data_IF_582648481548
#
_entry.id   IF_582648481548
#
_cell.length_a   1.000
_cell.length_b   1.000
_cell.length_c   1.000
_cell.angle_alpha   90.00
_cell.angle_beta   90.00
_cell.angle_gamma   90.00
#
_symmetry.space_group_name_H-M   'P 1'
#
loop_
_entity.id
_entity.type
_entity.pdbx_description
1 polymer ?
#
# COMPACT_ATOMS: atom_id res chain seq x y z
N UNK A 1 4.10 -21.39 19.01
CA UNK A 1 3.95 -19.79 19.19
C UNK A 1 2.39 -19.19 19.51
N UNK A 2 2.23 -17.90 20.04
CA UNK A 2 0.85 -18.04 20.12
C UNK A 2 0.25 -16.82 18.83
N UNK A 3 -1.01 -17.43 18.27
CA UNK A 3 -1.45 -16.76 17.62
C UNK A 3 -1.66 -15.50 17.72
N UNK A 4 -0.75 -14.06 17.41
CA UNK A 4 -1.13 -13.21 16.89
C UNK A 4 -1.90 -12.59 15.98
N UNK A 5 -3.48 -12.87 15.82
CA UNK A 5 -4.19 -12.59 14.80
C UNK A 5 -3.62 -10.57 14.53
N UNK A 6 -2.69 -10.76 14.10
CA UNK A 6 -2.15 -9.77 12.82
C UNK A 6 -3.65 -8.92 12.68
N UNK A 7 -4.29 -7.82 13.26
CA UNK A 7 -5.33 -7.01 12.44
C UNK A 7 -4.35 -6.23 12.20
N UNK A 8 -4.39 -6.00 11.20
CA UNK A 8 -3.63 -4.79 10.41
C UNK A 8 -4.72 -3.75 10.34
N UNK A 9 -4.61 -2.73 11.45
CA UNK A 9 -5.78 -1.81 11.64
C UNK A 9 -4.56 -0.63 11.00
N UNK A 10 -5.38 -0.36 10.11
CA UNK A 10 -4.77 0.99 9.35
C UNK A 10 -4.99 2.26 10.74
N UNK A 11 -3.56 2.22 10.84
CA UNK A 11 -3.83 3.33 12.11
C UNK A 11 -4.45 4.05 12.50
N UNK A 12 -5.23 3.67 13.24
CA UNK A 12 -6.84 4.51 13.73
C UNK A 12 -6.27 5.54 14.14
N UNK A 13 -5.82 6.53 13.54
CA UNK A 13 -5.76 7.90 13.82
C UNK A 13 -6.85 8.57 14.99
N UNK A 14 -6.70 8.73 15.98
CA UNK A 14 -7.30 9.26 16.70
C UNK A 14 -7.64 10.53 16.48
N UNK A 15 -8.78 10.68 15.63
CA UNK A 15 -9.21 12.00 15.30
C UNK A 15 -9.55 13.00 16.68
N UNK A 16 -8.66 13.31 17.32
CA UNK A 16 -8.91 14.78 18.64
C UNK A 16 -9.42 15.37 17.65
N UNK A 17 -11.02 15.49 17.59
CA UNK A 17 -11.99 16.66 17.81
C UNK A 17 -12.19 16.95 18.65
N UNK A 18 -11.37 17.99 19.49
CA UNK A 18 -11.49 18.70 20.50
C UNK A 18 -12.55 20.20 19.92
N UNK A 19 -13.56 19.10 20.28
CA UNK A 19 -14.90 19.92 20.36
C UNK A 19 -15.04 20.40 22.43
N UNK A 20 -14.46 21.02 22.59
CA UNK A 20 -14.26 22.17 23.65
C UNK A 20 -15.74 23.53 23.31
N UNK A 21 -16.61 23.33 24.15
CA UNK A 21 -17.18 24.29 24.77
C UNK A 21 -16.99 25.26 25.29
N UNK A 22 -16.63 26.60 25.15
CA UNK A 22 -16.23 27.38 25.98
C UNK A 22 -16.16 26.96 28.06
N UNK A 23 -15.22 27.29 28.38
CA UNK A 23 -14.91 28.88 29.53
C UNK A 23 -13.76 28.28 29.97
N UNK A 24 -12.64 29.62 30.49
CA UNK A 24 -12.23 29.65 31.94
C UNK A 24 -10.42 30.19 31.01
N UNK A 25 -10.26 31.19 30.90
CA UNK A 25 -8.59 31.44 31.22
C UNK A 25 -7.71 30.89 31.69
N UNK A 26 -6.51 30.44 30.96
CA UNK A 26 -5.18 30.66 31.01
C UNK A 26 -4.05 30.48 30.22
N UNK A 27 -3.18 31.70 29.79
CA UNK A 27 -2.44 31.77 28.88
C UNK A 27 -1.94 30.42 28.67
N UNK A 28 -1.78 29.67 26.93
CA UNK A 28 -1.45 28.81 26.25
C UNK A 28 -0.41 29.56 25.39
N UNK A 29 1.05 29.72 24.97
CA UNK A 29 1.12 30.37 24.04
C UNK A 29 1.04 29.89 22.53
N UNK A 30 0.45 30.97 21.96
CA UNK A 30 -0.44 31.28 20.53
C UNK A 30 1.15 30.80 19.82
N UNK A 31 1.26 29.75 19.36
CA UNK A 31 2.25 29.79 17.75
C UNK A 31 2.26 31.17 16.70
N UNK A 32 3.08 32.01 16.88
CA UNK A 32 3.25 33.31 16.18
C UNK A 32 3.86 31.96 14.54
N UNK A 33 3.01 32.37 13.74
CA UNK A 33 3.87 31.46 12.50
C UNK A 33 2.65 31.50 11.27
N UNK A 34 1.65 32.76 10.97
CA UNK A 34 1.21 33.16 9.56
C UNK A 34 0.69 32.11 8.91
N UNK A 35 -0.07 31.31 9.70
CA UNK A 35 -0.52 29.55 9.14
C UNK A 35 -1.40 29.90 8.32
N UNK A 36 -0.29 29.09 7.07
CA UNK A 36 -1.19 28.39 5.77
C UNK A 36 -1.73 27.09 6.38
N UNK A 37 -3.08 27.08 6.03
CA UNK A 37 -3.63 26.09 5.61
C UNK A 37 -2.98 24.17 5.35
N UNK A 38 -2.75 23.96 6.05
CA UNK A 38 -1.33 22.42 5.43
C UNK A 38 -2.08 21.52 4.34
N UNK A 39 -3.16 22.03 4.21
CA UNK A 39 -4.18 21.50 2.70
C UNK A 39 -3.73 22.60 1.79
N UNK A 40 -3.77 23.85 1.96
CA UNK A 40 -3.19 24.81 0.68
C UNK A 40 -1.98 24.95 0.37
N UNK A 41 -1.12 24.60 1.47
CA UNK A 41 0.33 25.26 1.29
C UNK A 41 0.82 25.11 -0.03
N UNK A 42 1.76 25.70 -0.08
CA UNK A 42 2.37 25.88 -1.61
C UNK A 42 3.93 26.20 -1.75
N UNK A 43 4.58 25.28 -2.75
CA UNK A 43 6.13 25.63 -3.00
C UNK A 43 6.31 27.28 -3.20
N UNK A 44 7.31 27.86 -2.84
CA UNK A 44 7.47 29.33 -3.01
C UNK A 44 8.74 29.63 -3.16
N UNK A 45 9.75 30.90 -3.45
CA UNK A 45 10.79 31.03 -3.32
C UNK A 45 11.46 31.11 -1.81
N UNK A 46 10.46 31.45 -0.31
CA UNK A 46 10.92 31.43 0.72
C UNK A 46 10.63 29.87 1.23
N UNK A 47 10.22 28.87 0.84
CA UNK A 47 10.23 27.73 1.40
C UNK A 47 11.12 26.35 0.71
N UNK A 48 11.66 27.21 -0.72
CA UNK A 48 11.80 26.19 -1.71
C UNK A 48 13.01 24.93 -1.32
N UNK A 49 14.41 25.84 -0.46
CA UNK A 49 15.28 24.93 0.16
C UNK A 49 15.01 24.02 1.16
N UNK A 50 13.83 24.81 1.86
CA UNK A 50 13.28 23.26 3.28
C UNK A 50 12.61 22.49 2.31
N UNK A 51 11.71 22.21 1.40
CA UNK A 51 10.83 22.05 0.21
C UNK A 51 11.55 20.55 -0.10
N UNK A 52 12.48 21.39 -1.01
CA UNK A 52 13.66 20.40 -1.91
C UNK A 52 14.71 19.39 -0.59
N UNK A 53 14.84 19.66 0.66
CA UNK A 53 15.34 18.69 1.65
C UNK A 53 14.59 18.15 2.19
N UNK A 54 13.00 18.28 2.07
CA UNK A 54 12.30 17.42 3.34
C UNK A 54 11.98 16.16 1.38
N UNK A 55 11.58 16.76 0.86
CA UNK A 55 11.62 15.58 -0.39
C UNK A 55 12.60 14.71 -0.30
N UNK A 56 14.18 15.15 0.22
CA UNK A 56 15.27 14.07 -0.63
C UNK A 56 15.77 13.74 0.87
N UNK A 57 14.97 13.93 1.75
CA UNK A 57 14.94 13.30 3.13
C UNK A 57 13.96 11.86 3.14
N UNK A 58 12.31 12.43 2.74
CA UNK A 58 11.70 10.91 2.34
C UNK A 58 11.76 10.20 1.38
N UNK A 59 12.23 10.64 0.43
CA UNK A 59 12.51 9.95 -0.43
C UNK A 59 14.21 9.02 -0.25
N UNK A 60 14.96 9.06 0.51
CA UNK A 60 16.26 8.47 0.66
C UNK A 60 15.52 7.36 1.94
N UNK A 61 14.49 7.86 2.78
CA UNK A 61 14.30 6.90 4.13
C UNK A 61 13.44 5.94 3.56
N UNK A 62 12.26 6.03 1.68
CA UNK A 62 11.84 5.50 1.13
C UNK A 62 13.19 4.57 0.40
N UNK A 63 13.55 5.29 -0.08
CA UNK A 63 15.05 3.78 -0.82
C UNK A 63 15.71 3.08 -0.16
N UNK A 64 15.54 3.35 1.72
CA UNK A 64 16.79 2.70 2.47
C UNK A 64 15.91 1.72 2.80
N UNK A 65 14.55 2.06 3.52
CA UNK A 65 13.04 1.06 3.66
C UNK A 65 13.19 -0.13 2.44
N UNK A 66 12.76 0.40 1.34
CA UNK A 66 12.38 -0.54 0.28
C UNK A 66 14.36 -1.83 -0.11
N UNK A 67 15.18 -0.86 0.43
CA UNK A 67 16.82 -1.60 0.34
C UNK A 67 16.69 -2.70 1.17
N UNK A 68 16.18 -2.23 3.17
CA UNK A 68 16.12 -2.88 4.25
C UNK A 68 15.42 -4.38 3.26
N UNK A 69 13.90 -3.89 2.91
CA UNK A 69 13.07 -4.68 2.75
C UNK A 69 13.77 -6.11 2.06
N UNK A 70 13.95 -5.51 0.42
CA UNK A 70 14.73 -6.47 -0.48
C UNK A 70 15.86 -7.27 0.34
N UNK A 71 16.98 -6.88 1.01
CA UNK A 71 17.58 -7.63 1.35
C UNK A 71 17.16 -8.23 2.33
N UNK A 72 16.61 -8.09 3.23
CA UNK A 72 15.92 -8.63 4.12
C UNK A 72 15.05 -10.28 3.80
N UNK A 73 14.57 -10.00 2.37
CA UNK A 73 14.44 -11.42 1.66
C UNK A 73 15.48 -11.96 0.88
N UNK A 74 15.98 -11.22 0.49
CA UNK A 74 17.46 -11.51 -0.25
C UNK A 74 18.83 -12.24 0.52
N UNK A 75 18.93 -11.59 1.19
CA UNK A 75 20.18 -11.68 2.26
C UNK A 75 20.05 -12.17 3.56
N UNK A 76 19.68 -11.02 4.79
CA UNK A 76 19.09 -11.65 5.95
C UNK A 76 18.16 -10.98 6.58
N UNK A 77 17.75 -11.39 7.42
CA UNK A 77 16.15 -10.75 8.13
C UNK A 77 16.90 -10.68 9.22
N UNK A 78 17.03 -9.55 10.05
CA UNK A 78 17.61 -9.29 11.34
C UNK A 78 16.00 -8.46 12.04
N UNK A 79 16.09 -9.22 13.11
CA UNK A 79 15.44 -8.67 14.15
C UNK A 79 16.22 -8.32 15.70
N UNK A 80 15.20 -8.44 16.53
CA UNK A 80 15.35 -8.25 17.90
C UNK A 80 16.34 -9.26 18.40
N UNK A 81 16.03 -10.26 17.93
CA UNK A 81 16.97 -11.75 18.15
C UNK A 81 18.06 -12.29 17.12
N UNK A 82 18.32 -11.38 16.51
CA UNK A 82 19.84 -11.34 15.80
C UNK A 82 19.44 -11.54 14.28
N UNK A 83 20.29 -11.96 13.99
CA UNK A 83 20.17 -12.33 12.38
C UNK A 83 19.83 -14.43 11.79
N UNK A 84 18.62 -14.43 11.24
CA UNK A 84 18.26 -15.59 10.69
C UNK A 84 18.59 -15.72 9.47
N UNK A 85 19.40 -15.50 8.37
CA UNK A 85 18.76 -15.45 7.19
C UNK A 85 18.47 -14.85 6.12
N UNK A 86 18.36 -15.30 5.19
CA UNK A 86 17.32 -14.96 4.02
C UNK A 86 16.14 -15.06 4.51
N UNK A 87 14.88 -14.01 4.58
CA UNK A 87 13.43 -14.39 4.64
C UNK A 87 12.93 -15.31 3.66
N UNK A 88 13.76 -15.16 2.17
CA UNK A 88 12.55 -16.14 1.13
C UNK A 88 13.42 -17.34 1.60
N UNK A 89 14.33 -17.95 2.13
CA UNK A 89 14.93 -19.83 2.82
C UNK A 89 13.83 -19.50 3.59
N UNK A 90 13.65 -19.03 5.09
CA UNK A 90 13.05 -19.09 5.91
C UNK A 90 11.26 -19.50 5.49
N UNK A 91 11.28 -18.39 4.63
CA UNK A 91 9.51 -18.86 3.97
C UNK A 91 9.30 -19.96 3.41
N UNK A 92 10.38 -20.39 2.85
CA UNK A 92 10.51 -21.63 2.09
C UNK A 92 10.66 -23.04 2.79
N UNK A 93 11.43 -22.93 4.10
CA UNK A 93 11.91 -24.45 4.90
C UNK A 93 10.28 -24.20 5.60
N UNK A 94 9.59 -25.15 5.62
CA UNK A 94 7.95 -25.67 6.18
C UNK A 94 8.67 -26.55 7.16
N UNK A 95 9.74 -26.73 7.30
CA UNK A 95 10.51 -27.95 8.41
C UNK A 95 10.79 -27.31 9.59
N UNK A 96 11.56 -26.00 9.38
CA UNK A 96 12.18 -25.28 10.59
C UNK A 96 12.28 -23.98 10.51
N UNK A 97 11.19 -23.39 9.23
CA UNK A 97 11.30 -22.07 9.11
C UNK A 97 10.28 -21.18 9.83
N UNK A 98 9.59 -20.38 8.82
CA UNK A 98 8.85 -19.62 9.39
C UNK A 98 7.46 -20.25 10.00
N UNK A 99 7.14 -21.06 9.17
CA UNK A 99 5.88 -21.69 9.39
C UNK A 99 6.19 -23.12 9.47
N UNK A 100 5.58 -23.83 10.01
CA UNK A 100 5.69 -25.26 10.53
C UNK A 100 4.55 -26.25 9.98
N UNK A 101 4.33 -26.30 8.58
CA UNK A 101 3.95 -26.82 7.33
C UNK A 101 3.70 -26.00 6.10
N UNK A 102 3.64 -26.65 5.05
CA UNK A 102 3.16 -25.96 3.82
C UNK A 102 1.88 -24.96 3.70
N UNK A 103 1.01 -25.75 4.41
CA UNK A 103 -0.17 -25.42 4.72
C UNK A 103 -0.23 -24.14 5.15
N UNK A 104 0.35 -23.84 6.47
CA UNK A 104 0.56 -23.07 7.16
C UNK A 104 1.06 -21.56 6.51
N UNK A 105 1.93 -21.83 5.36
CA UNK A 105 2.04 -20.94 4.45
C UNK A 105 1.33 -20.43 3.68
N UNK A 106 0.45 -21.38 2.85
CA UNK A 106 -1.06 -21.03 2.34
C UNK A 106 -1.93 -20.33 2.93
N UNK A 107 -1.78 -20.92 4.30
CA UNK A 107 -2.81 -19.79 5.20
C UNK A 107 -2.35 -18.67 5.52
N UNK A 108 -0.99 -18.30 5.43
CA UNK A 108 -0.74 -16.82 5.61
C UNK A 108 -1.12 -16.20 4.28
N UNK A 109 -0.34 -16.34 2.97
CA UNK A 109 -0.91 -15.90 1.83
C UNK A 109 -2.74 -15.82 1.62
N UNK A 110 -3.38 -16.41 2.14
CA UNK A 110 -4.32 -15.96 1.98
C UNK A 110 -5.18 -15.36 2.93
N UNK A 111 -5.26 -15.50 4.51
CA UNK A 111 -5.48 -14.70 5.37
C UNK A 111 -4.42 -13.46 5.34
N UNK A 112 -3.52 -13.14 6.18
CA UNK A 112 -3.11 -11.99 6.18
C UNK A 112 -2.46 -11.03 4.71
N UNK A 113 -2.57 -12.13 3.67
CA UNK A 113 -2.24 -11.90 2.36
C UNK A 113 -3.60 -11.08 1.48
N UNK A 114 -3.66 -11.76 0.71
CA UNK A 114 -4.93 -11.93 -0.24
C UNK A 114 -6.15 -11.02 0.22
N UNK A 115 -6.61 -11.58 1.58
CA UNK A 115 -8.18 -11.31 2.09
C UNK A 115 -8.19 -9.95 2.85
N UNK A 116 -6.52 -9.78 3.47
CA UNK A 116 -6.46 -8.55 4.42
C UNK A 116 -6.74 -7.75 3.29
N UNK A 117 -6.18 -7.39 2.10
CA UNK A 117 -5.63 -6.27 1.02
C UNK A 117 -7.18 -6.37 0.58
N UNK A 118 -7.73 -7.14 0.00
CA UNK A 118 -9.31 -7.00 -0.33
C UNK A 118 -10.00 -6.44 0.71
N UNK A 119 -9.96 -7.00 2.16
CA UNK A 119 -10.99 -6.39 3.03
C UNK A 119 -10.36 -5.10 3.25
N UNK A 120 -9.24 -4.64 3.22
CA UNK A 120 -8.96 -2.92 3.52
C UNK A 120 -8.85 -2.22 2.16
N UNK A 121 -8.94 -2.56 1.05
CA UNK A 121 -9.90 -1.65 0.20
C UNK A 121 -11.26 -1.36 -0.17
N UNK A 122 -12.17 -2.76 0.24
CA UNK A 122 -13.31 -2.23 0.42
C UNK A 122 -14.00 -1.53 1.98
N UNK A 123 -13.19 -2.47 2.59
CA UNK A 123 -14.07 -1.83 4.12
C UNK A 123 -13.41 -0.31 4.64
N UNK A 124 -12.11 -0.12 4.36
CA UNK A 124 -11.72 1.01 4.51
C UNK A 124 -11.48 1.98 3.60
N UNK A 125 -10.62 1.81 2.80
CA UNK A 125 -9.67 2.49 1.13
C UNK A 125 -10.73 3.11 1.09
N UNK A 126 -11.87 2.46 0.82
CA UNK A 126 -13.18 3.02 -0.19
C UNK A 126 -14.18 3.03 0.87
N UNK A 127 -14.47 2.58 1.62
CA UNK A 127 -15.33 2.79 2.71
C UNK A 127 -15.68 3.72 4.02
N UNK A 128 -14.57 4.04 4.03
CA UNK A 128 -14.63 5.38 4.93
C UNK A 128 -14.77 6.64 4.69
N UNK A 129 -14.03 6.91 3.76
CA UNK A 129 -14.60 8.03 2.74
C UNK A 129 -15.59 8.39 2.83
N UNK A 130 -16.30 7.14 2.04
CA UNK A 130 -17.70 7.20 2.05
C UNK A 130 -18.59 7.31 2.89
N UNK A 131 -18.33 7.06 4.28
CA UNK A 131 -19.05 6.68 5.40
C UNK A 131 -19.00 8.52 5.78
N UNK A 132 -17.89 8.65 6.08
CA UNK A 132 -17.79 9.97 6.29
C UNK A 132 -18.44 11.23 5.94
N UNK A 133 -18.12 11.01 4.38
CA UNK A 133 -18.81 11.98 3.49
C UNK A 133 -20.37 11.78 2.97
N UNK A 134 -20.96 10.41 3.32
CA UNK A 134 -22.45 10.32 3.58
C UNK A 134 -23.03 10.69 4.75
N UNK A 135 -22.45 10.74 5.92
CA UNK A 135 -23.21 11.09 7.10
C UNK A 135 -23.16 12.37 7.05
N UNK A 136 -22.41 13.27 6.54
CA UNK A 136 -21.95 14.93 6.51
C UNK A 136 -20.99 15.50 6.45
N UNK A 137 -20.21 14.45 7.14
CA UNK A 137 -18.25 14.81 7.43
C UNK A 137 -17.98 14.93 5.64
N UNK A 138 -18.14 15.88 5.14
CA UNK A 138 -18.18 16.11 3.78
C UNK A 138 -16.53 16.14 3.10
N UNK A 139 -16.11 17.03 4.05
CA UNK A 139 -14.32 17.53 4.01
C UNK A 139 -13.82 16.45 4.48
N UNK A 140 -14.45 15.89 5.95
CA UNK A 140 -13.42 14.48 6.29
C UNK A 140 -13.25 13.28 5.31
N UNK A 141 -14.06 13.17 4.90
CA UNK A 141 -14.38 12.11 3.30
C UNK A 141 -13.45 12.86 2.11
N UNK A 142 -13.40 13.41 2.13
CA UNK A 142 -12.45 14.06 1.24
C UNK A 142 -11.25 14.18 1.61
N UNK A 143 -10.82 14.38 3.04
CA UNK A 143 -9.13 14.39 2.99
C UNK A 143 -8.58 12.84 3.46
N UNK A 144 -9.85 11.77 3.61
CA UNK A 144 -9.82 10.45 4.21
C UNK A 144 -9.58 9.56 3.14
N UNK A 145 -9.56 9.97 1.60
CA UNK A 145 -9.27 9.33 0.26
C UNK A 145 -7.74 9.02 0.47
N UNK A 146 -6.91 7.95 0.48
CA UNK A 146 -5.68 7.38 0.14
C UNK A 146 -5.43 8.42 -1.31
N UNK A 147 -4.23 8.75 -1.02
CA UNK A 147 -3.31 8.67 -2.79
C UNK A 147 -4.09 9.87 -3.70
N UNK A 148 -4.77 10.43 -3.10
CA UNK A 148 -5.78 11.52 -3.49
C UNK A 148 -4.80 13.47 -4.14
N UNK A 149 -4.08 13.24 -3.39
CA UNK A 149 -3.22 14.42 -4.13
C UNK A 149 -2.51 14.58 -5.28
N UNK A 150 -2.21 12.70 -5.62
CA UNK A 150 -2.10 12.93 -7.10
C UNK A 150 -3.36 12.62 -8.15
N UNK A 151 -4.50 12.20 -7.60
CA UNK A 151 -5.60 11.70 -7.95
C UNK A 151 -5.68 10.23 -8.65
N UNK A 152 -4.59 9.64 -7.60
CA UNK A 152 -4.50 7.80 -8.18
C UNK A 152 -4.93 7.21 -6.55
N UNK A 153 -5.77 7.17 -6.48
CA UNK A 153 -6.34 6.54 -5.80
C UNK A 153 -7.35 5.38 -6.27
N UNK A 154 -7.70 5.54 -7.89
CA UNK A 154 -8.62 4.23 -8.05
C UNK A 154 -7.30 3.63 -9.06
N UNK A 155 -6.11 3.61 -9.73
CA UNK A 155 -5.35 2.96 -10.02
C UNK A 155 -4.62 2.43 -8.82
N UNK A 156 -4.02 2.90 -7.42
CA UNK A 156 -3.65 2.27 -6.35
C UNK A 156 -4.43 1.03 -6.12
N UNK A 157 -5.62 1.15 -5.88
CA UNK A 157 -6.47 0.01 -4.95
C UNK A 157 -6.84 -0.57 -6.17
N UNK A 158 -6.54 -0.72 -7.52
CA UNK A 158 -6.73 -1.54 -8.63
C UNK A 158 -5.59 -2.12 -8.73
N UNK A 159 -4.02 -1.68 -8.32
CA UNK A 159 -2.57 -2.50 -8.48
C UNK A 159 -2.90 -3.27 -7.00
N UNK A 160 -3.60 -2.53 -5.88
CA UNK A 160 -3.45 -3.73 -4.71
C UNK A 160 -4.54 -5.04 -5.14
N UNK A 161 -5.30 -5.36 -5.93
CA UNK A 161 -6.08 -6.19 -6.42
C UNK A 161 -5.26 -6.96 -7.48
N UNK A 162 -4.69 -6.26 -8.07
CA UNK A 162 -3.52 -7.05 -9.00
C UNK A 162 -2.55 -7.74 -8.36
N UNK A 163 -2.50 -7.42 -6.99
CA UNK A 163 -1.29 -8.04 -6.34
C UNK A 163 -1.94 -9.65 -5.67
N UNK A 164 -3.24 -9.09 -5.20
CA UNK A 164 -3.78 -10.65 -5.05
C UNK A 164 -4.05 -11.45 -6.16
N UNK A 165 -4.56 -10.88 -7.58
CA UNK A 165 -4.02 -11.70 -8.80
C UNK A 165 -2.83 -12.56 -9.11
N UNK A 166 -1.30 -11.88 -8.57
CA UNK A 166 -0.05 -11.98 -9.01
C UNK A 166 0.17 -13.11 -7.93
N UNK A 167 -0.26 -13.62 -6.48
CA UNK A 167 -0.24 -14.39 -5.54
C UNK A 167 -1.16 -15.41 -5.65
N UNK A 168 -2.10 -14.96 -6.42
CA UNK A 168 -3.43 -16.30 -7.16
C UNK A 168 -2.35 -17.17 -8.30
N UNK A 169 -2.40 -16.48 -8.89
CA UNK A 169 -1.46 -17.15 -10.42
C UNK A 169 -0.42 -17.35 -9.92
N UNK A 170 0.44 -16.95 -8.88
CA UNK A 170 2.17 -17.71 -8.42
C UNK A 170 2.94 -16.71 -9.76
N UNK A 171 2.78 -15.85 -9.77
CA UNK A 171 3.35 -14.58 -11.18
C UNK A 171 3.05 -13.59 -11.14
N UNK A 172 3.70 -12.39 -11.83
CA UNK A 172 3.73 -11.32 -12.15
C UNK A 172 3.28 -11.04 -13.63
N UNK A 173 2.02 -10.85 -13.60
CA UNK A 173 1.10 -10.08 -14.29
C UNK A 173 1.51 -8.96 -15.00
N UNK A 174 1.85 -8.96 -16.49
CA UNK A 174 1.62 -7.72 -17.74
C UNK A 174 0.45 -6.94 -17.82
N UNK A 175 -0.67 -7.75 -17.70
CA UNK A 175 -1.68 -7.05 -17.60
C UNK A 175 -1.71 -5.69 -16.28
N UNK A 176 -1.47 -4.66 -16.48
CA UNK A 176 -1.82 -3.75 -15.53
C UNK A 176 -3.04 -2.97 -15.58
N UNK A 177 -3.21 -1.54 -14.71
CA UNK A 177 -4.05 -0.81 -15.02
C UNK A 177 -4.17 0.01 -16.04
N UNK A 178 -3.25 0.66 -16.60
CA UNK A 178 -3.02 1.27 -18.22
C UNK A 178 -4.10 0.39 -19.03
N UNK A 179 -3.59 -0.81 -19.07
CA UNK A 179 -4.90 -1.75 -19.83
C UNK A 179 -6.59 -1.74 -19.62
N UNK A 180 -6.79 -1.61 -18.36
CA UNK A 180 -8.22 -1.18 -17.78
C UNK A 180 -8.72 -0.14 -18.06
N UNK A 181 -7.88 0.87 -17.63
CA UNK A 181 -8.29 2.49 -17.01
C UNK A 181 -8.87 3.25 -18.61
N UNK A 182 -9.89 3.79 -18.33
CA UNK A 182 -10.09 4.23 -19.67
C UNK A 182 -11.18 3.42 -20.66
N UNK A 183 -10.47 1.73 -20.73
CA UNK A 183 -11.03 0.84 -21.63
C UNK A 183 -12.18 -0.35 -20.75
N UNK A 184 -13.17 -0.14 -19.73
CA UNK A 184 -13.68 -0.84 -19.17
C UNK A 184 -14.49 -1.71 -20.19
N UNK A 185 -15.08 -1.67 -21.39
CA UNK A 185 -15.88 -2.14 -22.27
C UNK A 185 -14.98 -3.23 -22.97
N UNK A 186 -13.28 -2.98 -23.31
CA UNK A 186 -12.75 -4.04 -23.86
C UNK A 186 -12.65 -5.67 -23.21
N UNK A 187 -13.22 -5.45 -21.96
CA UNK A 187 -13.07 -6.37 -21.17
C UNK A 187 -14.01 -7.38 -20.60
N UNK A 188 -15.06 -8.31 -21.11
CA UNK A 188 -16.49 -9.01 -20.80
C UNK A 188 -15.89 -9.40 -19.20
N UNK A 189 -14.72 -10.41 -19.60
CA UNK A 189 -14.33 -11.31 -18.35
C UNK A 189 -13.35 -11.68 -17.94
N UNK A 190 -12.27 -12.14 -17.21
CA UNK A 190 -11.38 -12.04 -16.83
C UNK A 190 -9.92 -12.89 -17.87
N UNK A 191 -10.75 -14.12 -18.68
CA UNK A 191 -10.84 -14.53 -19.90
C UNK A 191 -9.98 -13.62 -21.24
N UNK A 192 -10.70 -12.47 -21.43
CA UNK A 192 -10.35 -11.78 -22.34
C UNK A 192 -9.16 -10.45 -21.72
N UNK A 193 -8.42 -10.48 -20.78
CA UNK A 193 -7.72 -9.94 -19.88
C UNK A 193 -6.60 -10.35 -19.74
N UNK A 194 -6.94 -11.35 -19.12
CA UNK A 194 -5.22 -12.49 -19.12
C UNK A 194 -5.46 -13.38 -19.68
N UNK A 195 -4.26 -13.88 -20.38
CA UNK A 195 -3.67 -14.91 -21.18
C UNK A 195 -4.08 -16.46 -20.70
N UNK A 196 -4.75 -17.23 -21.18
CA UNK A 196 -4.88 -18.50 -20.23
C UNK A 196 -3.81 -19.16 -20.78
N UNK A 197 -2.56 -19.06 -21.13
CA UNK A 197 -0.94 -19.40 -20.60
C UNK A 197 -0.32 -18.91 -19.39
N UNK A 198 -1.04 -17.73 -19.06
CA UNK A 198 0.04 -17.10 -17.88
C UNK A 198 -0.14 -17.45 -16.47
N UNK A 199 -0.89 -18.34 -16.10
CA UNK A 199 -1.20 -18.97 -14.80
C UNK A 199 0.47 -19.79 -14.76
N UNK A 200 0.94 -19.80 -13.37
CA UNK A 200 2.20 -20.68 -13.32
C UNK A 200 1.52 -22.11 -12.73
N UNK A 201 2.19 -22.91 -13.17
CA UNK A 201 2.19 -24.02 -12.85
C UNK A 201 2.01 -24.64 -10.84
N UNK A 202 2.82 -23.98 -10.73
CA UNK A 202 2.75 -24.51 -9.05
C UNK A 202 1.85 -23.34 -8.94
N UNK A 203 0.78 -23.21 -8.80
CA UNK A 203 0.11 -22.15 -7.79
C UNK A 203 -1.30 -22.29 -7.55
N UNK A 204 -1.72 -21.29 -6.54
CA UNK A 204 -3.16 -21.75 -5.90
C UNK A 204 -4.34 -22.08 -7.36
N UNK A 205 -4.38 -21.13 -8.31
CA UNK A 205 -5.27 -21.20 -9.25
C UNK A 205 -5.44 -22.46 -9.81
N UNK A 206 -3.73 -23.09 -10.26
CA UNK A 206 -3.64 -24.81 -10.74
C UNK A 206 -4.25 -25.69 -9.78
N UNK A 207 -3.60 -25.25 -8.82
CA UNK A 207 -4.23 -26.71 -7.39
C UNK A 207 -5.40 -26.81 -6.97
N UNK A 208 -6.30 -25.77 -7.01
CA UNK A 208 -7.62 -25.07 -6.81
C UNK A 208 -8.60 -26.15 -7.83
N UNK A 209 -8.14 -25.55 -9.35
CA UNK A 209 -8.90 -25.64 -10.08
C UNK A 209 -8.83 -27.35 -10.84
N UNK A 210 -7.84 -28.37 -10.17
CA UNK A 210 -7.98 -29.70 -10.56
C UNK A 210 -8.98 -30.32 -9.39
N UNK A 211 -8.95 -29.76 -8.58
CA UNK A 211 -10.21 -30.49 -7.17
C UNK A 211 -11.23 -29.65 -7.41
N UNK A 212 -11.54 -28.56 -7.77
CA UNK A 212 -12.98 -27.43 -7.40
C UNK A 212 -12.68 -26.60 -8.52
N UNK A 213 -12.81 -26.65 -10.44
CA UNK A 213 -12.64 -25.87 -10.79
C UNK A 213 -13.65 -24.46 -10.84
N UNK A 214 -14.90 -25.00 -10.26
CA UNK A 214 -15.88 -23.64 -9.92
C UNK A 214 -15.29 -22.86 -9.27
N UNK A 215 -14.62 -23.11 -8.37
CA UNK A 215 -13.81 -22.50 -7.18
C UNK A 215 -13.41 -21.26 -7.62
N UNK A 216 -12.13 -22.13 -8.59
CA UNK A 216 -11.40 -21.45 -9.28
C UNK A 216 -11.16 -20.58 -10.32
N UNK A 217 -12.58 -20.67 -11.01
CA UNK A 217 -13.36 -19.44 -12.18
C UNK A 217 -13.83 -18.30 -11.12
N UNK A 218 -14.74 -18.83 -10.26
CA UNK A 218 -15.22 -17.90 -9.20
C UNK A 218 -14.00 -16.91 -8.68
N UNK A 219 -13.26 -17.23 -8.03
CA UNK A 219 -11.89 -16.51 -7.30
C UNK A 219 -11.34 -15.32 -8.55
N UNK A 220 -10.93 -16.12 -9.50
CA UNK A 220 -10.80 -15.46 -10.82
C UNK A 220 -11.82 -14.22 -11.14
N UNK A 221 -12.52 -14.59 -11.28
CA UNK A 221 -13.87 -13.58 -11.52
C UNK A 221 -13.68 -12.74 -10.91
N UNK A 222 -14.42 -13.09 -9.85
CA UNK A 222 -14.19 -11.91 -8.48
C UNK A 222 -12.73 -10.74 -8.41
N UNK A 223 -11.93 -11.14 -8.52
CA UNK A 223 -10.31 -10.09 -8.70
C UNK A 223 -10.32 -9.40 -9.87
N UNK A 224 -10.82 -10.09 -10.94
CA UNK A 224 -10.89 -9.17 -12.10
C UNK A 224 -12.43 -8.35 -11.61
N UNK A 225 -13.39 -8.51 -11.71
CA UNK A 225 -14.71 -7.83 -11.20
C UNK A 225 -14.56 -6.79 -10.22
N UNK A 226 -13.13 -7.01 -8.73
CA UNK A 226 -13.27 -6.11 -7.99
C UNK A 226 -12.22 -5.04 -8.56
N UNK A 227 -11.15 -5.07 -9.45
CA UNK A 227 -10.49 -4.65 -10.46
C UNK A 227 -11.64 -3.55 -11.15
N UNK A 228 -12.10 -4.00 -12.08
CA UNK A 228 -13.17 -3.57 -12.77
C UNK A 228 -13.96 -2.74 -12.07
N UNK A 229 -14.68 -2.52 -11.25
CA UNK A 229 -15.30 -2.28 -10.31
C UNK A 229 -14.66 -0.90 -9.54
N UNK A 230 -13.55 -1.00 -9.10
CA UNK A 230 -12.67 -0.06 -8.79
C UNK A 230 -12.29 0.98 -10.19
N UNK A 231 -12.07 0.38 -11.20
CA UNK A 231 -11.68 1.29 -12.47
C UNK A 231 -12.78 1.85 -12.83
N UNK A 232 -14.62 1.33 -12.38
CA UNK A 232 -15.48 2.18 -12.39
C UNK A 232 -16.17 3.26 -11.88
N UNK A 233 -15.11 4.13 -10.87
CA UNK A 233 -15.31 5.07 -10.58
C UNK A 233 -15.04 6.15 -11.32
N UNK A 234 -15.91 7.04 -11.17
CA UNK A 234 -15.45 8.35 -12.08
C UNK A 234 -14.58 8.62 -11.39
N UNK A 235 -13.45 9.46 -12.54
CA UNK A 235 -11.90 9.74 -12.03
C UNK A 235 -11.94 11.24 -11.93
N UNK A 236 -11.50 11.95 -10.41
CA UNK A 236 -10.89 10.84 -9.47
C UNK A 236 -11.89 10.66 -8.56
N UNK A 237 -11.50 9.43 -7.55
CA UNK A 237 -12.19 9.00 -6.88
C UNK A 237 -13.08 10.08 -5.49
N UNK A 238 -12.16 10.77 -5.47
CA UNK A 238 -12.13 11.49 -4.10
C UNK A 238 -13.26 12.77 -4.38
N UNK A 239 -13.96 13.00 -5.60
CA UNK A 239 -14.79 13.94 -6.02
C UNK A 239 -16.35 13.26 -6.75
N UNK A 240 -16.01 12.12 -6.85
CA UNK A 240 -17.12 11.15 -7.08
C UNK A 240 -17.26 9.89 -5.35
N UNK A 241 -17.12 10.54 -4.19
CA UNK A 241 -17.04 9.58 -2.89
C UNK A 241 -18.62 8.83 -3.10
N UNK A 242 -19.63 9.39 -3.29
CA UNK A 242 -20.82 9.11 -3.25
C UNK A 242 -21.45 9.00 -4.34
N UNK A 243 -20.72 8.12 -5.50
CA UNK A 243 -21.15 7.35 -6.51
C UNK A 243 -21.84 6.40 -6.78
N UNK A 244 -22.68 5.49 -7.43
CA UNK A 244 -23.09 4.43 -7.27
C UNK A 244 -21.70 3.35 -7.54
N UNK A 245 -21.04 3.85 -8.35
CA UNK A 245 -19.84 3.42 -8.63
C UNK A 245 -18.89 2.68 -7.70
N UNK A 246 -18.46 3.59 -6.58
CA UNK A 246 -18.18 3.27 -5.12
C UNK A 246 -18.79 2.66 -4.61
N UNK A 247 -20.05 2.81 -4.21
CA UNK A 247 -20.97 1.11 -3.94
C UNK A 247 -20.62 0.43 -4.43
N UNK A 248 -20.90 0.02 -5.59
CA UNK A 248 -20.75 -1.26 -6.49
C UNK A 248 -19.29 -1.71 -6.30
N UNK A 249 -18.09 -0.73 -6.08
CA UNK A 249 -16.54 -0.80 -5.47
C UNK A 249 -16.47 -1.57 -4.50
N UNK A 250 -16.44 -1.09 -3.82
CA UNK A 250 -16.80 -1.46 -1.96
C UNK A 250 -17.30 -2.71 -2.10
N UNK A 251 -18.70 -3.29 -2.52
CA UNK A 251 -19.28 -4.37 -2.60
C UNK A 251 -18.47 -5.29 -3.10
N UNK A 252 -18.22 -5.34 -4.07
CA UNK A 252 -17.46 -6.13 -5.23
C UNK A 252 -16.10 -6.93 -4.39
N UNK A 253 -15.41 -6.13 -3.99
CA UNK A 253 -14.28 -5.98 -3.04
C UNK A 253 -14.39 -6.93 -1.83
N UNK A 254 -15.29 -5.95 -0.72
CA UNK A 254 -15.82 -7.48 0.09
C UNK A 254 -16.66 -8.57 -0.17
N UNK A 255 -17.11 -9.39 -1.16
CA UNK A 255 -17.50 -10.33 -1.89
C UNK A 255 -16.04 -11.05 -2.42
N UNK A 256 -15.39 -10.56 -3.23
CA UNK A 256 -13.88 -11.02 -2.97
C UNK A 256 -13.15 -11.62 -1.58
N UNK A 257 -13.37 -10.54 -0.69
CA UNK A 257 -12.96 -10.65 0.99
C UNK A 257 -13.38 -11.82 1.57
N UNK A 258 -14.58 -11.72 1.02
CA UNK A 258 -16.24 -12.61 1.70
C UNK A 258 -15.08 -14.30 0.90
N UNK A 259 -14.88 -14.33 0.46
CA UNK A 259 -14.63 -15.49 -0.27
C UNK A 259 -13.42 -16.12 -0.25
N UNK A 260 -12.61 -15.23 -0.02
CA UNK A 260 -10.95 -15.82 -0.13
C UNK A 260 -11.08 -16.11 2.05
N UNK A 261 -12.21 -15.60 2.24
CA UNK A 261 -12.48 -15.30 3.88
C UNK A 261 -12.83 -16.59 4.53
N UNK A 262 -13.93 -16.77 4.02
CA UNK A 262 -14.87 -18.02 3.77
C UNK A 262 -15.08 -19.06 3.55
N UNK A 263 -14.48 -19.36 2.29
CA UNK A 263 -14.46 -20.30 1.51
C UNK A 263 -13.47 -21.01 0.70
N UNK A 264 -12.14 -20.12 0.04
CA UNK A 264 -11.36 -20.68 -0.14
C UNK A 264 -10.34 -20.81 0.99
N UNK A 265 -10.01 -20.14 2.06
CA UNK A 265 -9.16 -20.49 3.53
C UNK A 265 -10.08 -22.28 4.43
N UNK A 266 -11.14 -22.06 4.08
CA UNK A 266 -11.70 -23.28 4.65
C UNK A 266 -12.02 -24.39 3.65
N UNK A 267 -11.96 -24.25 2.35
CA UNK A 267 -11.50 -25.49 1.10
C UNK A 267 -10.09 -25.80 1.40
N UNK A 268 -8.96 -25.01 1.30
CA UNK A 268 -8.09 -25.51 1.05
C UNK A 268 -7.54 -25.83 2.29
N UNK A 269 -7.69 -25.36 3.83
CA UNK A 269 -7.67 -26.24 5.34
C UNK A 269 -7.95 -27.99 5.03
N UNK A 270 -9.30 -27.86 4.64
CA UNK A 270 -10.02 -29.07 4.08
C UNK A 270 -9.67 -30.00 3.43
N UNK A 271 -9.18 -29.57 2.04
CA UNK A 271 -8.80 -30.37 0.75
C UNK A 271 -7.68 -30.54 0.96
N UNK A 272 -6.89 -29.29 1.27
CA UNK A 272 -4.82 -29.68 1.23
C UNK A 272 -4.22 -29.77 2.24
N UNK A 273 -5.46 -29.80 3.40
CA UNK A 273 -4.76 -30.44 5.19
C UNK A 273 -4.63 -32.00 4.72
N UNK A 274 -4.65 -32.71 3.69
CA UNK A 274 -3.91 -34.28 3.78
C UNK A 274 -2.39 -34.13 3.39
N UNK A 275 -1.59 -34.69 4.15
CA UNK A 275 -0.03 -34.61 3.85
C UNK A 275 0.16 -35.17 2.29
N UNK A 276 -0.83 -35.68 1.62
CA UNK A 276 -0.64 -35.93 0.05
C UNK A 276 -0.52 -35.10 -0.39
N UNK A 277 -0.69 -33.71 -0.56
CA UNK A 277 -1.18 -32.66 -1.09
C UNK A 277 0.66 -31.59 -0.33
N UNK A 278 1.61 -31.87 0.66
CA UNK A 278 2.70 -30.82 1.16
C UNK A 278 3.69 -31.05 -0.04
N UNK A 279 3.57 -31.44 -0.81
CA UNK A 279 4.39 -31.28 -1.82
C UNK A 279 4.31 -30.61 -2.73
N UNK A 280 3.06 -30.29 -3.59
CA UNK A 280 1.98 -29.40 -4.09
C UNK A 280 2.28 -28.06 -3.35
N UNK A 281 1.92 -27.84 -2.27
CA UNK A 281 1.65 -26.45 -1.76
C UNK A 281 3.15 -25.79 -1.49
N UNK A 282 4.48 -27.12 -1.14
CA UNK A 282 5.88 -26.59 -1.04
C UNK A 282 5.94 -26.02 -2.32
N UNK A 283 5.82 -26.15 -3.21
CA UNK A 283 6.31 -25.94 -4.93
C UNK A 283 5.17 -24.45 -4.75
N UNK A 284 4.21 -24.16 -4.63
CA UNK A 284 3.31 -23.06 -4.71
C UNK A 284 4.19 -21.67 -4.01
N UNK A 285 4.57 -22.62 -2.19
CA UNK A 285 5.12 -21.14 -1.53
C UNK A 285 6.54 -20.88 -2.37
N UNK A 286 7.02 -21.49 -2.94
CA UNK A 286 8.40 -21.67 -3.58
C UNK A 286 8.33 -20.69 -4.92
N UNK A 287 7.13 -21.17 -5.55
CA UNK A 287 7.06 -20.33 -7.25
C UNK A 287 6.50 -19.09 -6.41
N UNK A 288 5.36 -18.80 -5.09
CA UNK A 288 5.31 -17.02 -5.13
C UNK A 288 6.74 -16.96 -4.41
N UNK A 289 7.48 -17.10 -3.39
CA UNK A 289 8.36 -16.69 -3.72
C UNK A 289 9.56 -15.81 -4.66
N UNK A 290 10.00 -16.84 -5.07
CA UNK A 290 10.47 -16.89 -6.10
C UNK A 290 10.15 -15.99 -7.80
N UNK A 291 8.97 -15.84 -8.28
CA UNK A 291 8.31 -15.40 -8.78
C UNK A 291 6.99 -13.89 -8.77
N UNK A 292 6.79 -13.95 -7.92
CA UNK A 292 6.19 -12.48 -7.28
C UNK A 292 6.84 -12.13 -6.05
N UNK A 293 7.24 -12.35 -5.06
CA UNK A 293 7.77 -11.76 -4.33
C UNK A 293 9.15 -11.02 -4.27
N UNK A 294 10.16 -11.54 -5.03
CA UNK A 294 11.67 -11.37 -4.93
C UNK A 294 11.52 -10.19 -6.12
N UNK A 295 10.60 -10.95 -7.01
CA UNK A 295 10.94 -10.23 -8.30
C UNK A 295 10.37 -8.88 -8.14
N UNK A 296 9.62 -8.46 -7.22
CA UNK A 296 8.89 -7.51 -6.63
C UNK A 296 9.12 -6.38 -6.09
N UNK A 297 9.20 -6.81 -4.75
CA UNK A 297 10.22 -6.45 -3.89
C UNK A 297 12.03 -5.62 -4.67
N UNK A 298 12.56 -6.41 -5.83
CA UNK A 298 13.77 -5.76 -6.33
C UNK A 298 13.46 -4.75 -7.19
N UNK A 299 12.22 -4.95 -7.94
CA UNK A 299 11.53 -3.79 -8.62
C UNK A 299 11.48 -2.51 -8.28
N UNK A 300 10.35 -3.03 -6.42
CA UNK A 300 10.58 -1.75 -5.80
C UNK A 300 11.72 -0.77 -5.24
N UNK A 301 12.99 -2.08 -4.81
CA UNK A 301 13.98 -1.04 -4.72
C UNK A 301 14.50 0.16 -5.64
N UNK A 302 14.87 -0.71 -6.76
CA UNK A 302 15.25 -0.23 -8.56
C UNK A 302 14.42 1.19 -8.71
N UNK A 303 13.32 0.93 -7.91
CA UNK A 303 12.25 2.14 -8.80
C UNK A 303 12.37 2.94 -7.62
N UNK A 304 12.35 3.13 -6.35
CA UNK A 304 12.70 3.67 -5.34
C UNK A 304 14.03 4.61 -5.24
N UNK A 305 15.40 4.29 -5.78
CA UNK A 305 16.32 4.49 -5.75
C UNK A 305 16.23 5.68 -7.12
N UNK A 306 15.29 5.48 -8.69
CA UNK A 306 15.08 6.28 -9.49
C UNK A 306 14.40 7.27 -8.35
N UNK A 307 13.49 7.38 -8.03
CA UNK A 307 12.93 8.31 -7.73
C UNK A 307 13.52 9.33 -6.17
N UNK A 308 14.47 8.93 -5.63
CA UNK A 308 15.48 9.43 -4.94
C UNK A 308 16.75 9.93 -6.16
N UNK A 309 16.90 9.68 -6.89
CA UNK A 309 17.73 10.51 -8.19
C UNK A 309 17.44 11.67 -8.54
N UNK A 310 15.64 11.39 -9.06
CA UNK A 310 15.06 12.36 -9.35
C UNK A 310 14.68 13.38 -8.23
N UNK A 311 14.16 13.42 -7.24
CA UNK A 311 14.03 14.67 -5.94
C UNK A 311 15.14 14.91 -5.62
N UNK A 312 16.68 14.45 -5.52
CA UNK A 312 17.69 14.90 -5.85
C UNK A 312 18.27 16.31 -6.86
N UNK A 313 18.15 15.68 -7.66
CA UNK A 313 17.83 16.55 -8.92
C UNK A 313 16.98 17.89 -8.98
N UNK A 314 15.54 17.46 -8.61
CA UNK A 314 15.06 19.21 -8.25
C UNK A 314 15.10 19.17 -6.92
N UNK A 315 15.86 18.98 -5.91
CA UNK A 315 16.45 20.05 -4.63
C UNK A 315 17.59 20.49 -5.59
N UNK A 316 18.39 20.10 -6.28
CA UNK A 316 19.71 21.11 -7.08
C UNK A 316 18.70 21.87 -7.56
N UNK A 317 17.99 21.52 -8.73
CA UNK A 317 18.14 22.69 -9.48
C UNK A 317 16.13 22.74 -9.71
N UNK A 318 15.32 23.17 -8.88
CA UNK A 318 13.86 23.68 -9.23
C UNK A 318 13.52 23.81 -10.57
N UNK A 319 12.46 23.38 -10.95
CA UNK A 319 11.59 23.49 -12.28
C UNK A 319 10.87 22.87 -12.10
N UNK A 320 9.43 22.67 -12.85
CA UNK A 320 8.50 22.60 -13.34
C UNK A 320 8.79 20.79 -13.79
N UNK A 321 9.95 21.26 -15.10
CA UNK A 321 9.92 19.67 -15.39
C UNK A 321 10.80 18.96 -14.32
N UNK A 322 11.31 19.14 -13.49
CA UNK A 322 11.96 18.37 -12.35
C UNK A 322 11.01 17.69 -11.12
N UNK A 323 9.75 18.83 -11.06
CA UNK A 323 8.80 18.44 -10.12
C UNK A 323 7.99 16.99 -11.14
N UNK A 324 7.49 17.71 -12.42
CA UNK A 324 7.01 16.24 -12.83
C UNK A 324 7.92 15.11 -13.24
N UNK A 325 8.93 15.28 -13.49
CA UNK A 325 9.91 13.77 -13.29
C UNK A 325 9.72 13.35 -12.76
N UNK A 326 9.65 14.35 -10.62
CA UNK A 326 9.76 12.89 -9.73
C UNK A 326 8.25 12.53 -9.61
N UNK A 327 7.38 13.24 -9.82
CA UNK A 327 5.96 12.52 -10.13
C UNK A 327 5.57 11.33 -10.86
N UNK A 328 6.12 11.81 -12.04
CA UNK A 328 6.23 10.10 -12.70
C UNK A 328 7.14 9.42 -12.52
N UNK A 329 7.87 9.62 -11.75
CA UNK A 329 8.81 8.14 -10.66
C UNK A 329 8.37 7.85 -9.40
N UNK A 330 7.42 8.71 -9.04
CA UNK A 330 6.75 8.54 -7.50
C UNK A 330 6.10 7.75 -8.10
N UNK A 331 4.53 7.71 -9.27
CA UNK A 331 4.05 6.48 -9.78
C UNK A 331 4.37 5.66 -10.30
N UNK A 332 6.04 5.42 -10.60
CA UNK A 332 6.50 4.23 -11.06
C UNK A 332 6.90 3.19 -9.79
N UNK A 333 7.36 4.22 -9.02
CA UNK A 333 7.82 3.19 -7.63
C UNK A 333 6.60 3.32 -6.83
N UNK A 334 5.44 3.56 -6.85
CA UNK A 334 4.22 3.29 -6.31
C UNK A 334 3.54 1.86 -6.54
N UNK A 335 3.59 1.48 -7.87
CA UNK A 335 3.29 0.28 -8.41
C UNK A 335 3.56 -1.07 -7.82
N UNK A 336 4.74 -1.13 -8.05
CA UNK A 336 5.57 -2.57 -7.47
C UNK A 336 5.23 -2.51 -5.92
N UNK A 337 5.09 -1.55 -5.01
CA UNK A 337 4.25 -1.04 -3.60
C UNK A 337 2.82 -1.62 -3.78
N UNK A 338 2.50 -0.52 -4.46
CA UNK A 338 0.95 -1.18 -4.74
C UNK A 338 0.67 -2.58 -4.86
N UNK A 339 1.34 -3.19 -5.85
CA UNK A 339 1.58 -4.85 -6.13
C UNK A 339 1.92 -5.92 -5.21
N UNK A 340 2.44 -4.80 -3.99
CA UNK A 340 3.31 -6.22 -2.75
C UNK A 340 2.35 -5.81 -2.03
N UNK A 341 1.15 -5.48 -1.62
CA UNK A 341 0.12 -5.10 -0.72
C UNK A 341 -1.33 -6.47 -0.24
N UNK A 342 -0.98 -7.32 -1.34
CA UNK A 342 -1.57 -9.05 -0.95
C UNK A 342 0.02 -10.06 -0.36
N UNK A 343 0.44 -9.41 0.15
CA UNK A 343 1.76 -10.01 0.60
C UNK A 343 2.67 -9.17 1.39
N UNK A 344 1.91 -8.23 2.79
CA UNK A 344 2.68 -7.64 3.68
C UNK A 344 2.44 -8.13 5.21
N UNK A 345 3.77 -9.18 4.96
CA UNK A 345 4.13 -10.47 5.62
C UNK A 345 5.60 -10.66 6.13
N UNK A 346 6.06 -10.85 7.07
CA UNK A 346 7.44 -11.08 7.59
C UNK A 346 7.84 -9.90 7.70
N UNK A 347 8.93 -9.45 7.49
CA UNK A 347 9.96 -8.62 7.21
C UNK A 347 9.39 -6.76 7.47
N UNK A 348 8.34 -7.28 6.08
CA UNK A 348 7.42 -5.43 6.30
C UNK A 348 6.70 -5.36 7.14
N UNK A 349 6.03 -5.91 7.87
CA UNK A 349 5.55 -5.92 8.63
C UNK A 349 6.53 -5.92 10.05
N UNK A 350 6.88 -6.95 10.38
CA UNK A 350 7.62 -7.36 11.97
C UNK A 350 8.30 -5.81 12.35
N UNK A 351 9.17 -5.39 11.32
CA UNK A 351 10.72 -3.60 11.10
C UNK A 351 9.69 -2.77 11.38
N UNK A 352 8.68 -2.66 11.07
CA UNK A 352 7.28 -1.37 11.06
C UNK A 352 7.40 -0.57 9.57
N UNK A 353 8.20 -1.82 8.56
CA UNK A 353 8.77 -1.01 7.27
C UNK A 353 7.47 -1.08 6.57
N UNK A 354 6.46 -0.88 6.93
CA UNK A 354 4.84 -0.76 6.44
C UNK A 354 4.61 0.25 6.59
N UNK A 355 4.10 1.06 7.72
CA UNK A 355 3.89 2.50 8.34
C UNK A 355 5.33 3.73 7.74
N UNK A 356 6.44 2.75 7.67
CA UNK A 356 7.10 3.77 7.47
C UNK A 356 7.50 4.47 6.00
N UNK A 357 6.78 3.38 4.91
CA UNK A 357 6.83 3.63 4.13
C UNK A 357 5.81 4.08 3.29
N UNK A 358 4.56 3.98 4.04
CA UNK A 358 3.18 4.20 3.34
C UNK A 358 1.83 3.82 4.62
N UNK A 359 2.34 4.98 5.55
CA UNK A 359 1.81 5.49 6.34
C UNK A 359 0.30 6.20 5.94
N UNK A 360 -1.53 5.75 6.47
CA UNK A 360 -2.60 6.97 5.78
C UNK A 360 -3.22 6.47 6.58
N UNK A 361 -4.08 8.08 7.21
CA UNK A 361 -3.18 9.39 7.08
C UNK A 361 -2.23 9.97 8.18
N UNK A 362 -2.09 11.08 6.89
CA UNK A 362 -0.64 12.03 7.42
C UNK A 362 -0.90 12.69 8.47
N UNK A 363 0.02 13.04 9.23
CA UNK A 363 -0.13 14.79 10.21
C UNK A 363 0.49 15.56 9.46
N UNK A 364 -0.49 16.49 8.47
CA UNK A 364 -0.43 17.35 7.65
C UNK A 364 0.67 18.55 8.15
N UNK A 365 -0.04 19.01 9.73
CA UNK A 365 0.64 19.84 10.42
C UNK A 365 1.71 19.17 11.02
N UNK A 366 2.14 18.38 11.38
CA UNK A 366 3.40 17.65 11.07
C UNK A 366 4.73 17.98 10.27
N UNK A 367 4.11 17.67 9.18
CA UNK A 367 4.47 18.24 7.55
C UNK A 367 4.98 19.50 7.87
N UNK A 368 4.20 20.59 7.97
CA UNK A 368 4.05 21.92 7.67
C UNK A 368 5.24 22.47 9.15
N UNK A 369 5.52 21.35 10.18
CA UNK A 369 6.05 21.75 11.60
C UNK A 369 7.55 21.41 10.78
N UNK A 370 7.77 19.83 10.26
CA UNK A 370 8.99 19.41 9.88
C UNK A 370 9.45 20.23 9.23
N UNK A 371 8.79 21.04 7.96
CA UNK A 371 9.13 22.10 6.97
C UNK A 371 9.65 23.24 7.44
N UNK A 372 9.32 23.56 8.34
CA UNK A 372 9.44 25.24 8.76
C UNK A 372 10.59 25.03 10.08
N UNK A 373 10.56 23.92 10.51
CA UNK A 373 11.77 23.47 11.85
C UNK A 373 13.13 22.94 11.03
N UNK A 374 12.80 22.50 9.66
CA UNK A 374 14.22 21.46 9.10
C UNK A 374 14.76 20.42 10.18
N UNK A 375 14.13 19.84 11.16
CA UNK A 375 14.32 18.99 11.99
C UNK A 375 14.12 17.83 11.46
N UNK A 376 15.16 16.58 10.62
CA UNK A 376 14.80 15.83 10.12
C UNK A 376 15.14 14.41 10.87
N UNK A 377 15.23 14.86 12.10
CA UNK A 377 14.98 13.50 13.47
C UNK A 377 13.79 13.46 13.57
N UNK A 378 12.50 14.38 13.26
CA UNK A 378 11.22 13.97 13.13
C UNK A 378 10.34 12.99 12.51
N UNK A 379 11.69 12.57 11.28
CA UNK A 379 10.97 11.59 10.36
C UNK A 379 11.82 10.44 11.19
N UNK A 380 12.39 9.84 11.85
CA UNK A 380 13.45 8.84 12.39
C UNK A 380 12.52 8.61 13.78
N UNK A 381 12.99 7.21 14.04
CA UNK A 381 12.35 6.48 15.18
C UNK A 381 13.62 4.97 15.21
N UNK A 382 13.92 5.08 16.95
CA UNK A 382 14.73 4.18 17.16
C UNK A 382 14.32 3.14 18.08
N UNK A 383 14.87 2.10 17.99
CA UNK A 383 14.29 0.63 19.14
C UNK A 383 13.85 -0.18 18.49
N UNK A 384 13.08 -1.31 19.20
CA UNK A 384 11.85 -2.09 18.40
C UNK A 384 10.85 -1.19 18.02
N UNK A 385 10.37 -2.41 16.79
CA UNK A 385 8.65 -1.43 16.50
C UNK A 385 8.12 -2.37 17.43
N UNK A 386 7.17 -0.99 17.71
CA UNK A 386 6.17 -1.13 18.69
C UNK A 386 4.97 -0.32 17.96
N UNK A 387 4.08 -1.10 17.18
CA UNK A 387 2.73 -0.30 16.51
C UNK A 387 1.94 0.39 17.73
N UNK A 388 2.07 0.19 19.07
CA UNK A 388 1.33 1.50 19.96
C UNK A 388 1.81 2.57 20.13
N UNK A 389 3.32 2.39 19.89
CA UNK A 389 3.78 3.28 20.05
C UNK A 389 3.95 4.92 19.44
N UNK A 390 3.30 5.57 19.91
CA UNK A 390 2.81 7.31 19.54
C UNK A 390 3.99 8.02 18.85
N UNK A 391 5.32 7.60 19.49
CA UNK A 391 6.64 8.15 18.88
C UNK A 391 6.61 7.37 17.35
N UNK A 392 7.05 6.17 17.44
CA UNK A 392 6.73 5.80 16.05
C UNK A 392 5.48 6.35 15.16
N UNK A 393 4.86 6.12 15.54
CA UNK A 393 3.27 7.03 14.79
C UNK A 393 3.59 8.06 14.35
N UNK A 394 4.20 9.09 15.18
CA UNK A 394 4.67 10.39 14.87
C UNK A 394 5.37 10.50 13.53
N UNK A 395 6.23 9.57 14.15
CA UNK A 395 7.30 9.70 12.72
C UNK A 395 6.51 9.51 11.43
N UNK A 396 6.04 8.17 11.43
CA UNK A 396 5.35 7.51 10.40
C UNK A 396 4.79 7.92 9.43
N UNK A 397 3.99 8.76 10.28
CA UNK A 397 2.76 10.11 9.53
C UNK A 397 3.57 11.48 8.85
N UNK A 398 4.66 11.44 9.15
CA UNK A 398 5.29 12.79 8.18
C UNK A 398 6.13 12.26 7.48
N UNK A 399 6.25 10.85 7.07
CA UNK A 399 7.21 10.00 6.00
C UNK A 399 6.36 9.23 5.25
N UNK A 400 7.30 8.58 3.96
CA UNK A 400 6.86 7.84 3.55
C UNK A 400 6.55 8.39 2.06
N UNK A 401 5.74 7.45 1.23
CA UNK A 401 5.01 7.52 -0.34
C UNK A 401 4.07 8.80 0.16
N UNK A 402 3.43 8.76 0.82
CA UNK A 402 1.93 9.90 0.87
C UNK A 402 2.93 11.21 1.24
N UNK A 403 3.28 11.43 2.14
CA UNK A 403 4.29 12.52 2.36
C UNK A 403 5.32 13.00 1.51
N UNK A 404 5.33 12.29 0.50
CA UNK A 404 6.45 12.46 -0.68
C UNK A 404 5.14 13.03 -1.94
N UNK A 405 4.18 12.63 -1.83
CA UNK A 405 3.14 12.69 -2.48
C UNK A 405 2.42 14.12 -2.21
N UNK A 406 2.10 14.46 -1.29
CA UNK A 406 1.57 15.51 -0.51
C UNK A 406 2.76 16.89 -1.11
N UNK A 407 3.88 16.62 -0.90
CA UNK A 407 5.16 17.26 -1.54
C UNK A 407 5.56 17.54 -3.64
N UNK A 408 5.04 17.09 -3.98
CA UNK A 408 5.14 16.38 -5.43
C UNK A 408 4.00 17.03 -5.81
N UNK A 409 2.56 16.65 -5.48
CA UNK A 409 1.57 16.83 -6.16
C UNK A 409 0.49 17.56 -5.12
N UNK A 410 -0.48 18.57 -6.19
CA UNK A 410 -1.77 19.12 -5.46
C UNK A 410 -2.87 19.16 -6.38
N UNK A 411 -4.39 18.65 -5.88
CA UNK A 411 -5.54 18.53 -6.75
C UNK A 411 -4.88 17.64 -8.22
N UNK A 412 -4.56 16.52 -8.08
CA UNK A 412 -4.24 15.73 -9.45
C UNK A 412 -2.96 16.37 -10.32
N UNK A 413 -2.32 17.25 -9.57
CA UNK A 413 -1.07 17.72 -10.59
C UNK A 413 -0.37 17.71 -9.83
N UNK A 414 1.39 18.00 -10.72
CA UNK A 414 2.62 17.99 -9.82
C UNK A 414 2.48 19.39 -9.97
N UNK A 415 3.11 19.71 -8.29
CA UNK A 415 2.86 21.29 -8.00
C UNK A 415 4.26 22.03 -9.27
N UNK A 416 4.02 23.39 -8.83
CA UNK A 416 4.93 24.08 -9.98
C UNK A 416 5.33 25.09 -8.99
N UNK A 417 7.27 25.40 -9.54
CA UNK A 417 7.85 26.21 -9.00
C UNK A 417 7.05 27.98 -9.32
N UNK A 418 7.08 28.73 -8.63
CA UNK A 418 6.99 29.94 -8.52
C UNK A 418 7.55 31.00 -9.66
N UNK A 419 6.70 30.79 -10.94
CA UNK A 419 7.64 31.36 -11.96
C UNK A 419 6.52 31.19 -13.58
N UNK A 420 5.56 30.68 -13.03
CA UNK A 420 3.91 30.70 -14.28
C UNK A 420 3.20 31.13 -13.68
N UNK A 421 3.30 32.86 -13.78
CA UNK A 421 2.09 33.71 -14.02
C UNK A 421 2.80 34.91 -15.02
#
# INVERSE_FOLDING_TARGET
MKKKNYFYLAALSLAMTFSMGACSDNDDPTPDGGGKDPVSLDYSSENAVAWGNYMYNVAMLLNNDATTLYNSWVTDYVDEQGSHGPYATIFKDQTAGAYQSPLSCIEEMIESGMWNIANEVGDAKIKDPYTKYTSGDKEGGLYAVESWYSWHSRDDYTNNIFSIRNTYYGRIDDNDVSKVDGNLSAFNSYKDFDDEGDIAEHSLSKLIASTNPDLDEEIKTLIFASAKAIQAIPQPFRNNIDSEEAVAAMNTCMELANLLLNEVKPYVNQTFGDPEYDDDLDAIAEQFVDAVVLPTYKDLQEKNKLLLDAVNQFRQNPSNDNFEKACNLWITAREPWEKSEAFLIGPVANLGLDPNMDSWPLDQNGIVQVLNSQNWDDLEWSGNFDEEDEAIGAAQSVRGYHTLEYLLFKDGQPRTVDGAK
#
